data_IF_593528978083
#
_entry.id   IF_593528978083
#
_cell.length_a   1.000
_cell.length_b   1.000
_cell.length_c   1.000
_cell.angle_alpha   90.00
_cell.angle_beta   90.00
_cell.angle_gamma   90.00
#
_symmetry.space_group_name_H-M   'P 1'
#
loop_
_entity.id
_entity.type
_entity.pdbx_description
1 polymer ?
#
# COMPACT_ATOMS: atom_id res chain seq x y z
N UNK A 1 6.86 21.11 -11.27
CA UNK A 1 6.98 19.82 -12.35
C UNK A 1 5.87 19.69 -13.18
N UNK A 2 5.82 19.22 -14.30
CA UNK A 2 5.06 18.99 -15.30
C UNK A 2 4.72 17.52 -15.14
N UNK A 3 3.46 17.66 -15.06
CA UNK A 3 2.91 15.97 -15.59
C UNK A 3 3.08 15.61 -16.67
N UNK A 4 2.77 15.89 -17.84
CA UNK A 4 3.16 15.69 -19.14
C UNK A 4 4.45 15.02 -19.33
N UNK A 5 5.60 15.26 -19.16
CA UNK A 5 6.88 14.91 -18.93
C UNK A 5 6.62 13.07 -18.51
N UNK A 6 6.46 13.03 -17.32
CA UNK A 6 6.04 11.54 -16.63
C UNK A 6 4.92 10.27 -17.30
N UNK A 7 4.27 11.33 -17.97
CA UNK A 7 3.21 10.70 -19.10
C UNK A 7 4.48 10.55 -20.53
N UNK A 8 4.85 11.38 -21.31
CA UNK A 8 5.68 10.78 -21.98
C UNK A 8 7.22 9.62 -21.75
N UNK A 9 7.75 9.90 -20.47
CA UNK A 9 8.39 8.68 -19.93
C UNK A 9 7.43 7.46 -20.06
N UNK A 10 6.49 7.10 -19.74
CA UNK A 10 5.72 6.43 -19.68
C UNK A 10 5.16 5.64 -21.15
N UNK A 11 4.79 6.55 -21.55
CA UNK A 11 4.58 6.48 -23.47
C UNK A 11 5.78 5.64 -24.18
N UNK A 12 7.13 6.41 -23.99
CA UNK A 12 8.18 5.40 -24.50
C UNK A 12 8.53 4.25 -23.86
N UNK A 13 8.02 4.26 -22.55
CA UNK A 13 8.33 2.34 -22.08
C UNK A 13 6.98 1.78 -22.93
N UNK A 14 6.08 2.39 -22.60
CA UNK A 14 4.85 1.33 -23.40
C UNK A 14 5.30 0.84 -24.72
N UNK A 15 6.17 2.11 -25.70
CA UNK A 15 6.58 1.71 -27.25
C UNK A 15 7.86 1.01 -26.79
N UNK A 16 9.01 0.63 -25.57
CA UNK A 16 9.91 -0.23 -25.82
C UNK A 16 9.76 -1.48 -25.49
N UNK A 17 8.22 -1.69 -24.78
CA UNK A 17 7.91 -3.24 -24.13
C UNK A 17 7.38 -3.45 -25.82
N UNK A 18 6.69 -2.70 -26.69
CA UNK A 18 5.93 -3.42 -27.72
C UNK A 18 7.19 -3.73 -28.92
N UNK A 19 8.43 -3.01 -28.70
CA UNK A 19 9.46 -3.17 -29.50
C UNK A 19 10.02 -4.42 -29.20
N UNK A 20 10.11 -4.61 -27.76
CA UNK A 20 10.58 -6.36 -27.18
C UNK A 20 9.81 -7.39 -27.78
N UNK A 21 8.63 -7.11 -27.63
CA UNK A 21 7.60 -7.99 -27.97
C UNK A 21 8.01 -8.82 -29.58
N UNK A 22 8.02 -7.42 -30.54
CA UNK A 22 7.80 -8.07 -31.63
C UNK A 22 9.34 -8.01 -32.42
N UNK A 23 10.30 -8.56 -31.70
CA UNK A 23 11.68 -8.63 -32.05
C UNK A 23 12.05 -10.09 -31.92
N UNK A 24 13.31 -10.94 -32.38
CA UNK A 24 13.35 -12.52 -32.17
C UNK A 24 14.53 -12.06 -31.08
N UNK A 25 14.80 -12.94 -29.82
CA UNK A 25 15.22 -13.23 -28.71
C UNK A 25 16.64 -12.55 -28.68
N UNK A 26 17.44 -12.84 -30.05
CA UNK A 26 18.98 -12.02 -29.92
C UNK A 26 18.90 -10.32 -30.35
N UNK A 27 17.96 -9.73 -30.56
CA UNK A 27 17.95 -8.33 -30.42
C UNK A 27 17.62 -7.43 -29.63
N UNK A 28 16.81 -8.42 -28.46
CA UNK A 28 16.11 -8.08 -27.45
C UNK A 28 17.30 -7.02 -26.18
N UNK A 29 18.10 -7.82 -26.01
CA UNK A 29 19.10 -7.05 -24.77
C UNK A 29 19.05 -5.65 -24.65
N UNK A 30 20.09 -4.82 -25.80
CA UNK A 30 19.93 -3.85 -25.74
C UNK A 30 18.55 -2.78 -25.15
N UNK A 31 17.37 -3.70 -25.80
CA UNK A 31 15.99 -2.78 -25.40
C UNK A 31 15.56 -3.24 -23.95
N UNK A 32 15.60 -4.27 -23.79
CA UNK A 32 15.98 -4.22 -21.95
C UNK A 32 16.82 -3.15 -21.15
N UNK A 33 17.35 -3.28 -21.52
CA UNK A 33 18.93 -2.26 -21.29
C UNK A 33 18.32 -0.48 -21.17
N UNK A 34 17.63 -0.21 -22.32
CA UNK A 34 17.06 0.75 -22.31
C UNK A 34 15.99 0.73 -21.69
N UNK A 35 15.07 -0.20 -21.54
CA UNK A 35 13.54 -0.30 -21.06
C UNK A 35 14.48 0.40 -19.48
N UNK A 36 15.02 -0.69 -18.78
CA UNK A 36 15.48 -0.36 -17.65
C UNK A 36 16.14 1.25 -16.95
N UNK A 37 16.85 2.27 -18.16
CA UNK A 37 16.90 3.24 -17.67
C UNK A 37 16.06 3.95 -18.09
N UNK A 38 14.86 3.71 -18.84
CA UNK A 38 13.46 4.91 -18.60
C UNK A 38 12.67 4.50 -17.86
N UNK A 39 12.47 3.15 -17.12
CA UNK A 39 12.09 2.81 -15.84
C UNK A 39 12.79 4.14 -14.77
N UNK A 40 14.12 3.53 -14.21
CA UNK A 40 14.27 4.72 -13.34
C UNK A 40 14.34 5.79 -13.44
N UNK A 41 14.48 6.50 -14.59
CA UNK A 41 14.22 7.92 -15.09
C UNK A 41 12.31 7.92 -14.74
N UNK A 42 11.78 7.59 -14.70
CA UNK A 42 10.15 7.22 -14.55
C UNK A 42 10.03 7.23 -13.16
N UNK A 43 10.98 6.33 -11.86
CA UNK A 43 11.34 6.20 -11.16
C UNK A 43 11.30 7.68 -10.66
N UNK A 44 12.74 8.25 -11.02
CA UNK A 44 13.27 9.94 -10.34
C UNK A 44 11.97 10.72 -10.32
N UNK A 45 11.69 10.70 -11.72
CA UNK A 45 10.52 11.57 -11.51
C UNK A 45 9.49 11.52 -10.50
N UNK A 46 8.75 10.73 -10.52
CA UNK A 46 7.88 10.10 -9.34
C UNK A 46 8.50 10.43 -8.00
N UNK A 47 9.39 10.01 -7.31
CA UNK A 47 10.00 10.22 -6.28
C UNK A 47 11.06 11.65 -6.38
N UNK A 48 10.41 12.63 -6.85
CA UNK A 48 10.76 13.68 -6.56
C UNK A 48 10.41 14.63 -5.23
N UNK A 49 11.07 15.98 -5.13
CA UNK A 49 10.33 16.74 -4.03
C UNK A 49 8.79 17.07 -4.36
N UNK A 50 8.34 17.39 -5.76
CA UNK A 50 7.31 17.65 -5.66
C UNK A 50 6.40 16.59 -5.77
N UNK A 51 6.59 15.21 -4.92
CA UNK A 51 5.47 13.96 -5.18
C UNK A 51 4.06 14.38 -4.70
N UNK A 52 4.24 15.28 -3.55
CA UNK A 52 2.81 16.05 -3.11
C UNK A 52 2.15 16.59 -4.28
N UNK A 53 2.89 17.29 -4.91
CA UNK A 53 2.16 18.44 -6.13
C UNK A 53 1.23 17.25 -6.68
N UNK A 54 2.07 16.35 -7.17
CA UNK A 54 1.51 14.97 -8.50
C UNK A 54 0.51 14.51 -8.00
N UNK A 55 0.14 13.98 -6.74
CA UNK A 55 -0.47 13.58 -5.77
C UNK A 55 -1.93 14.36 -5.62
N UNK A 56 -1.82 15.38 -5.38
CA UNK A 56 -3.02 16.38 -5.46
C UNK A 56 -3.80 16.61 -6.59
N UNK A 57 -3.30 16.08 -7.79
CA UNK A 57 -4.35 16.15 -8.95
C UNK A 57 -4.75 15.00 -9.55
N UNK A 58 -6.00 14.32 -10.00
CA UNK A 58 -6.40 13.28 -10.47
C UNK A 58 -5.31 13.13 -11.42
N UNK A 59 -4.58 13.59 -12.40
CA UNK A 59 -4.17 12.98 -13.31
C UNK A 59 -2.53 12.49 -13.17
N UNK A 60 -1.94 13.37 -12.14
CA UNK A 60 -0.87 13.02 -11.31
C UNK A 60 -1.02 11.55 -10.70
N UNK A 61 -2.40 11.05 -9.71
CA UNK A 61 -2.66 9.70 -8.81
C UNK A 61 -2.55 8.82 -10.30
N UNK A 62 -3.10 9.02 -11.37
CA UNK A 62 -3.19 8.34 -12.74
C UNK A 62 -1.70 7.62 -13.01
N UNK A 63 -0.79 8.71 -13.44
CA UNK A 63 0.34 8.51 -13.16
C UNK A 63 1.27 7.68 -12.40
N UNK A 64 1.02 8.54 -11.42
CA UNK A 64 2.26 7.21 -10.03
C UNK A 64 1.11 5.77 -10.13
N UNK A 65 -0.20 5.58 -9.96
CA UNK A 65 -1.18 4.35 -10.19
C UNK A 65 -0.45 3.46 -11.26
N UNK A 66 -0.17 4.25 -12.22
CA UNK A 66 0.53 3.61 -13.82
C UNK A 66 1.68 3.27 -13.79
N UNK A 67 2.56 3.94 -12.68
CA UNK A 67 4.10 4.08 -13.21
C UNK A 67 4.50 2.96 -11.97
N UNK A 68 3.97 2.36 -10.52
CA UNK A 68 4.30 1.50 -9.61
C UNK A 68 4.39 0.03 -10.37
N UNK A 69 3.47 -0.53 -11.16
CA UNK A 69 3.47 -1.91 -11.87
C UNK A 69 4.37 -2.22 -12.70
N UNK A 70 5.19 -1.00 -13.25
CA UNK A 70 6.64 -1.01 -14.38
C UNK A 70 7.76 -1.16 -13.67
N UNK A 71 7.48 -0.78 -12.28
CA UNK A 71 9.46 -0.69 -11.57
C UNK A 71 9.15 -1.67 -11.02
N UNK A 72 10.95 -1.75 -10.53
CA UNK A 72 11.29 -3.30 -9.65
C UNK A 72 10.83 -3.14 -8.64
N UNK A 73 10.71 -3.85 -8.01
CA UNK A 73 10.45 -4.36 -6.56
C UNK A 73 10.75 -3.50 -5.42
N UNK A 74 11.90 -2.77 -5.36
CA UNK A 74 12.71 -1.77 -4.27
C UNK A 74 11.96 -0.53 -4.72
N UNK A 75 11.67 -0.10 -6.31
CA UNK A 75 11.44 1.56 -6.41
C UNK A 75 10.20 1.40 -6.27
N UNK A 76 9.15 0.68 -6.33
CA UNK A 76 7.88 0.48 -6.37
C UNK A 76 7.60 0.81 -4.55
N UNK A 77 8.50 -0.34 -3.53
CA UNK A 77 8.43 -0.23 -2.52
C UNK A 77 8.46 1.54 -2.10
N UNK A 78 9.64 2.04 -2.78
CA UNK A 78 9.90 3.31 -2.16
C UNK A 78 8.78 4.47 -2.27
N UNK A 79 7.97 4.28 -3.65
CA UNK A 79 6.71 4.88 -4.15
C UNK A 79 5.45 4.60 -3.23
N UNK A 80 5.43 3.40 -3.21
CA UNK A 80 4.47 2.94 -2.06
C UNK A 80 4.99 3.99 -0.64
N UNK A 81 5.83 3.62 -0.06
CA UNK A 81 6.54 4.40 0.99
C UNK A 81 6.17 6.04 1.37
N UNK A 82 6.61 6.64 0.28
CA UNK A 82 6.15 8.07 -0.08
C UNK A 82 4.77 8.22 -0.40
N UNK A 83 3.79 7.40 -0.97
CA UNK A 83 2.41 7.39 -0.72
C UNK A 83 2.15 7.40 0.99
N UNK A 84 2.23 6.11 1.54
CA UNK A 84 2.23 6.49 3.20
C UNK A 84 2.33 7.18 3.77
N UNK A 85 4.06 7.92 3.75
CA UNK A 85 4.25 9.62 4.23
C UNK A 85 3.42 10.35 4.42
N UNK A 86 2.87 10.67 3.13
CA UNK A 86 1.75 11.53 2.61
C UNK A 86 0.27 11.15 2.85
N UNK A 87 0.28 10.44 3.35
CA UNK A 87 -1.42 9.10 3.59
C UNK A 87 -2.37 10.73 4.57
N UNK A 88 -2.00 11.11 5.15
CA UNK A 88 -3.11 11.60 6.34
C UNK A 88 -3.28 13.62 5.38
N UNK A 89 -2.53 13.98 4.86
CA UNK A 89 -2.73 14.86 3.64
C UNK A 89 -3.60 14.67 2.47
N UNK A 90 -3.32 13.52 2.26
CA UNK A 90 -3.79 13.14 0.98
C UNK A 90 -5.55 12.72 1.24
N UNK A 91 -5.71 11.81 2.74
CA UNK A 91 -6.96 11.45 2.91
C UNK A 91 -8.15 12.47 3.27
N UNK A 92 -7.49 13.46 4.03
CA UNK A 92 -7.81 15.21 4.17
C UNK A 92 -8.37 16.11 2.94
N UNK A 93 -7.36 15.92 1.60
CA UNK A 93 -7.78 16.07 -0.02
C UNK A 93 -8.38 15.80 -0.67
N UNK A 94 -9.08 13.96 0.13
CA UNK A 94 -9.77 12.90 -0.87
C UNK A 94 -11.20 12.51 -0.11
N UNK A 95 -12.10 13.34 0.56
CA UNK A 95 -12.60 13.18 1.46
C UNK A 95 -14.60 12.42 0.98
N UNK A 96 -14.15 12.73 -0.83
CA UNK A 96 -15.43 12.36 -1.09
C UNK A 96 -15.34 11.96 -2.51
N UNK A 97 -14.56 12.37 -3.13
CA UNK A 97 -13.96 11.82 -4.81
C UNK A 97 -12.99 10.30 -5.17
N UNK A 98 -13.51 9.69 -3.87
CA UNK A 98 -12.59 8.37 -4.25
C UNK A 98 -11.46 8.34 -5.48
N UNK A 99 -10.70 9.44 -5.47
CA UNK A 99 -9.54 9.86 -6.17
C UNK A 99 -8.46 9.17 -6.13
N UNK A 100 -8.00 8.55 -4.99
CA UNK A 100 -6.91 7.99 -4.24
C UNK A 100 -7.75 6.19 -4.89
N UNK A 101 -8.82 6.52 -4.89
CA UNK A 101 -9.04 4.56 -5.20
C UNK A 101 -7.91 3.81 -6.67
N UNK A 102 -8.15 4.87 -7.27
CA UNK A 102 -6.70 5.02 -8.69
C UNK A 102 -5.53 3.63 -8.07
N UNK A 103 -4.99 4.07 -6.91
CA UNK A 103 -3.87 3.72 -6.55
C UNK A 103 -4.01 2.46 -5.55
N UNK A 104 -5.38 2.06 -5.33
CA UNK A 104 -5.39 0.70 -4.77
C UNK A 104 -4.79 -0.69 -5.46
N UNK A 105 -5.06 -0.70 -6.18
CA UNK A 105 -4.87 -2.22 -7.05
C UNK A 105 -3.15 -2.13 -6.60
N UNK A 106 -2.60 -1.38 -7.25
CA UNK A 106 -0.98 -1.05 -7.31
C UNK A 106 -0.14 -1.63 -6.01
N UNK A 107 -0.99 -0.12 -4.92
CA UNK A 107 -0.37 -0.16 -4.04
C UNK A 107 -0.54 -1.71 -3.14
N UNK A 108 -1.67 -1.91 -3.18
CA UNK A 108 -2.37 -3.77 -2.45
C UNK A 108 -0.70 -4.18 -3.10
N UNK A 109 -0.82 -4.34 -4.25
CA UNK A 109 0.35 -5.68 -4.91
C UNK A 109 1.21 -5.21 -4.00
N UNK A 110 1.96 -4.26 -4.49
CA UNK A 110 3.18 -3.81 -3.32
C UNK A 110 3.48 -4.38 -2.37
N UNK A 111 2.41 -4.40 -1.62
CA UNK A 111 2.42 -4.26 0.02
C UNK A 111 2.44 -5.91 0.20
N UNK A 112 1.21 -6.44 -0.95
CA UNK A 112 1.44 -8.34 -0.67
C UNK A 112 2.40 -8.75 -0.86
N UNK A 113 3.66 -7.93 -2.06
CA UNK A 113 4.92 -8.70 -1.85
C UNK A 113 5.82 -8.53 -1.25
N UNK A 114 5.55 -7.07 -0.34
CA UNK A 114 6.91 -7.02 0.32
C UNK A 114 7.11 -7.89 1.22
N UNK A 115 8.28 -7.84 2.09
CA UNK A 115 9.04 -8.71 3.30
C UNK A 115 8.54 -8.08 4.74
N UNK A 116 8.79 -9.09 5.52
CA UNK A 116 8.82 -8.23 6.69
C UNK A 116 9.81 -7.20 7.46
N UNK A 117 10.34 -6.94 6.74
CA UNK A 117 11.31 -5.83 7.30
C UNK A 117 10.82 -4.41 6.33
N UNK A 118 9.81 -4.27 4.87
CA UNK A 118 9.93 -3.05 4.19
C UNK A 118 8.01 -2.67 5.06
N UNK A 119 7.67 -4.40 5.82
CA UNK A 119 6.38 -4.44 6.37
C UNK A 119 5.71 -3.35 7.08
N UNK A 120 7.23 -3.61 7.96
CA UNK A 120 7.53 -2.94 9.37
C UNK A 120 7.67 -1.34 9.44
N UNK A 121 8.27 -0.66 8.36
CA UNK A 121 8.41 0.37 7.83
C UNK A 121 7.47 1.00 7.27
N UNK A 122 6.81 0.10 6.96
CA UNK A 122 5.29 0.76 5.68
C UNK A 122 4.16 1.05 7.13
N UNK A 123 4.26 0.31 7.82
CA UNK A 123 3.29 0.39 9.45
C UNK A 123 3.80 1.75 10.56
N UNK A 124 5.04 1.79 10.22
CA UNK A 124 5.57 2.51 11.50
C UNK A 124 5.49 3.93 10.51
N UNK A 125 5.77 4.44 9.60
CA UNK A 125 5.38 5.36 8.70
C UNK A 125 3.39 5.64 8.80
N UNK A 126 2.66 5.01 8.53
CA UNK A 126 1.81 4.98 9.14
C UNK A 126 1.35 5.25 10.38
N UNK A 127 1.69 4.84 11.35
CA UNK A 127 1.29 5.27 12.74
C UNK A 127 2.27 6.57 13.32
N UNK A 128 3.47 6.80 12.36
CA UNK A 128 4.39 8.32 12.95
C UNK A 128 3.54 9.99 13.16
N UNK A 129 2.43 9.73 12.10
CA UNK A 129 1.71 10.86 12.35
C UNK A 129 0.31 10.77 13.16
N UNK A 130 0.22 11.55 14.16
CA UNK A 130 -1.04 11.39 14.53
C UNK A 130 -2.36 11.31 13.95
N UNK A 131 -3.46 10.68 14.45
CA UNK A 131 -4.52 10.10 13.64
C UNK A 131 -4.12 9.68 12.17
N UNK A 132 -3.42 9.61 11.63
CA UNK A 132 -3.34 9.01 10.47
C UNK A 132 -4.02 7.60 10.22
N UNK A 133 -3.34 6.84 11.05
CA UNK A 133 -4.23 5.41 11.15
C UNK A 133 -5.73 5.06 11.02
N UNK A 134 -6.21 6.09 12.09
CA UNK A 134 -7.68 6.57 12.25
C UNK A 134 -8.06 6.96 10.94
N UNK A 135 -7.89 8.02 10.81
CA UNK A 135 -8.29 9.00 9.51
C UNK A 135 -8.47 7.76 8.37
N UNK A 136 -7.59 6.78 8.08
CA UNK A 136 -7.18 5.78 6.79
C UNK A 136 -8.53 5.15 7.35
N UNK A 137 -8.89 4.55 8.58
CA UNK A 137 -9.90 3.39 8.60
C UNK A 137 -10.86 4.38 8.36
N UNK A 138 -11.23 5.50 7.91
CA UNK A 138 -12.25 5.95 7.64
C UNK A 138 -12.74 6.61 6.39
N UNK A 139 -11.33 6.22 5.86
CA UNK A 139 -11.93 6.36 4.35
C UNK A 139 -11.56 4.91 3.19
N UNK A 140 -11.72 4.82 2.45
CA UNK A 140 -12.16 3.96 1.42
C UNK A 140 -10.66 3.10 0.99
N UNK A 141 -9.75 4.00 0.67
CA UNK A 141 -8.46 3.80 0.12
C UNK A 141 -7.58 3.33 1.34
N UNK A 142 -7.54 4.56 2.40
CA UNK A 142 -6.76 3.98 4.10
C UNK A 142 -7.28 2.68 4.22
N UNK A 143 -8.61 2.37 4.49
CA UNK A 143 -8.97 1.22 5.00
C UNK A 143 -8.53 -0.13 4.48
N UNK A 144 -8.57 -0.07 2.99
CA UNK A 144 -7.92 -0.88 2.19
C UNK A 144 -6.43 -1.13 2.35
N UNK A 145 -5.72 0.19 2.58
CA UNK A 145 -4.26 -0.17 2.87
C UNK A 145 -4.59 -0.87 3.82
N UNK A 146 -4.61 -0.32 5.32
CA UNK A 146 -4.29 -0.94 6.21
C UNK A 146 -4.88 -2.11 7.00
N UNK A 147 -5.65 -2.72 5.95
CA UNK A 147 -6.68 -3.89 5.81
C UNK A 147 -5.31 -5.03 5.11
N UNK A 148 -4.95 -4.08 4.21
CA UNK A 148 -3.66 -5.10 3.52
C UNK A 148 -2.60 -5.38 3.94
N UNK A 149 -2.05 -4.06 4.93
CA UNK A 149 -0.68 -4.57 5.58
C UNK A 149 -1.17 -5.66 6.67
N UNK A 150 -2.26 -5.58 7.72
CA UNK A 150 -2.57 -6.56 8.59
C UNK A 150 -2.35 -8.31 7.96
N UNK A 151 -3.47 -8.41 6.95
CA UNK A 151 -3.06 -9.19 6.05
C UNK A 151 -1.81 -9.70 5.29
N UNK A 152 -0.47 -8.96 5.22
CA UNK A 152 0.29 -9.38 4.64
C UNK A 152 0.98 -9.73 6.00
N UNK A 153 1.24 -9.02 6.82
CA UNK A 153 1.50 -10.03 8.17
C UNK A 153 1.28 -10.94 8.80
N UNK A 154 -0.30 -11.64 8.14
CA UNK A 154 -0.66 -12.85 8.53
C UNK A 154 0.00 -13.66 7.65
N UNK A 155 -0.57 -13.54 6.72
CA UNK A 155 0.83 -14.45 5.63
C UNK A 155 2.19 -14.55 5.77
N UNK A 156 2.72 -13.21 6.33
CA UNK A 156 4.76 -13.59 6.14
C UNK A 156 4.53 -14.23 7.82
N UNK A 157 3.96 -14.21 9.34
CA UNK A 157 3.39 -14.87 10.42
C UNK A 157 3.30 -16.46 9.90
N UNK A 158 2.54 -16.59 8.98
CA UNK A 158 2.16 -18.10 8.77
C UNK A 158 3.20 -19.27 7.80
N UNK A 159 3.62 -18.24 6.35
CA UNK A 159 5.12 -18.74 5.78
C UNK A 159 6.51 -19.14 6.41
N UNK A 160 6.36 -18.12 7.56
CA UNK A 160 7.62 -18.17 8.35
C UNK A 160 7.53 -18.76 9.81
N UNK A 161 8.49 -19.96 9.77
CA UNK A 161 8.58 -20.00 11.50
C UNK A 161 9.09 -19.22 12.45
N UNK A 162 8.50 -19.51 13.30
CA UNK A 162 9.12 -18.61 14.66
C UNK A 162 10.18 -17.91 15.02
N UNK A 163 10.93 -19.14 14.44
CA UNK A 163 12.23 -18.90 15.20
C UNK A 163 13.18 -18.28 13.96
N UNK A 164 12.67 -18.01 12.43
CA UNK A 164 13.64 -17.54 11.86
C UNK A 164 12.89 -16.37 11.32
N UNK A 165 12.37 -15.94 12.19
CA UNK A 165 11.97 -14.45 12.51
C UNK A 165 12.52 -13.65 12.97
N UNK A 166 13.67 -12.30 12.73
CA UNK A 166 14.11 -11.84 13.76
C UNK A 166 13.58 -10.74 14.58
N UNK A 167 14.04 -11.52 16.24
CA UNK A 167 12.80 -10.68 16.93
C UNK A 167 12.56 -9.33 17.05
N UNK A 168 13.66 -8.40 16.51
CA UNK A 168 13.44 -6.94 16.43
C UNK A 168 12.24 -6.47 15.58
N UNK A 169 12.23 -7.28 14.40
CA UNK A 169 10.94 -6.86 13.35
C UNK A 169 9.78 -7.29 13.98
N UNK A 170 9.66 -8.66 14.78
CA UNK A 170 8.48 -9.35 15.71
C UNK A 170 7.99 -8.60 16.44
N UNK A 171 8.91 -7.91 17.31
CA UNK A 171 8.57 -6.81 18.56
C UNK A 171 7.85 -5.64 17.83
N UNK A 172 8.24 -5.04 16.53
CA UNK A 172 8.36 -3.54 16.25
C UNK A 172 6.84 -3.98 15.43
N UNK A 173 6.46 -5.09 14.99
CA UNK A 173 5.19 -5.29 14.23
C UNK A 173 3.95 -5.67 15.48
N UNK A 174 4.32 -6.49 16.36
CA UNK A 174 3.51 -6.79 17.50
C UNK A 174 2.85 -5.78 18.39
N UNK A 175 3.90 -4.67 18.49
CA UNK A 175 3.79 -3.35 18.92
C UNK A 175 3.03 -2.95 18.03
N UNK A 176 2.87 -2.60 16.56
CA UNK A 176 1.96 -2.25 15.54
C UNK A 176 0.40 -2.93 16.12
N UNK A 177 0.05 -4.03 16.13
CA UNK A 177 -0.62 -4.56 16.13
C UNK A 177 -1.89 -4.37 16.97
N UNK A 178 -1.29 -3.90 18.43
CA UNK A 178 -1.95 -3.41 19.88
C UNK A 178 -2.05 -1.95 19.31
N UNK A 179 -1.29 -1.11 19.21
CA UNK A 179 -1.31 0.32 18.79
C UNK A 179 -2.63 0.24 17.84
N UNK A 180 -2.79 -0.40 17.13
CA UNK A 180 -3.78 -0.02 15.54
C UNK A 180 -5.27 -1.00 16.56
N UNK A 181 -5.01 -1.63 17.40
CA UNK A 181 -6.08 -2.26 17.77
C UNK A 181 -7.23 -1.32 19.05
N UNK A 182 -6.11 -0.35 19.57
CA UNK A 182 -6.03 0.76 20.37
C UNK A 182 -6.63 1.90 19.70
N UNK A 183 -6.20 1.99 18.19
CA UNK A 183 -6.74 3.01 17.32
C UNK A 183 -8.14 2.67 16.94
N UNK A 184 -8.33 1.47 16.72
CA UNK A 184 -9.64 0.75 16.22
C UNK A 184 -10.70 1.05 17.59
N UNK A 185 -10.26 0.60 18.30
CA UNK A 185 -11.48 1.07 19.93
C UNK A 185 -11.59 2.15 19.91
N UNK A 186 -10.72 3.40 19.71
CA UNK A 186 -11.57 4.79 19.84
C UNK A 186 -12.37 5.34 18.32
N UNK A 187 -11.79 4.47 17.43
CA UNK A 187 -12.47 5.17 16.34
C UNK A 187 -14.18 4.83 15.92
N UNK A 188 -15.12 5.81 16.23
CA UNK A 188 -16.94 5.21 15.94
C UNK A 188 -16.81 4.45 15.10
N UNK A 189 -18.20 3.77 15.49
CA UNK A 189 -18.27 2.36 14.36
C UNK A 189 -18.76 2.53 13.30
N UNK A 190 -19.77 3.89 13.01
CA UNK A 190 -20.29 3.98 11.77
C UNK A 190 -19.67 4.91 11.39
N UNK A 191 -18.27 5.32 12.07
CA UNK A 191 -17.13 5.91 10.78
C UNK A 191 -16.57 4.86 10.28
N UNK A 192 -16.55 4.32 10.64
CA UNK A 192 -15.48 3.08 9.99
C UNK A 192 -16.08 2.46 8.38
N UNK A 193 -15.49 2.77 7.71
CA UNK A 193 -15.14 2.24 6.07
C UNK A 193 -14.61 0.92 5.87
N UNK A 194 -15.47 -0.05 5.31
CA UNK A 194 -15.01 -1.43 4.89
C UNK A 194 -14.12 -1.13 3.51
N UNK A 195 -12.82 -1.69 4.04
CA UNK A 195 -11.74 -2.05 2.35
C UNK A 195 -12.88 -2.40 1.23
N UNK A 196 -12.05 -2.38 0.52
CA UNK A 196 -12.60 -2.82 -1.18
C UNK A 196 -12.42 -4.00 -1.45
N UNK A 197 -11.28 -4.60 -0.52
CA UNK A 197 -11.69 -5.75 -0.86
C UNK A 197 -11.67 -6.79 0.35
N UNK A 198 -12.70 -7.54 1.18
CA UNK A 198 -12.56 -8.39 1.88
C UNK A 198 -11.15 -9.00 2.59
N UNK A 199 -10.79 -8.36 3.86
CA UNK A 199 -9.27 -9.53 4.02
C UNK A 199 -10.07 -10.36 5.53
N UNK A 200 -10.47 -11.30 4.83
CA UNK A 200 -10.81 -12.52 6.16
C UNK A 200 -9.59 -12.92 7.09
N UNK A 201 -8.21 -12.93 6.80
CA UNK A 201 -7.19 -13.46 7.40
C UNK A 201 -7.24 -12.23 8.96
N UNK A 202 -7.83 -11.18 8.93
CA UNK A 202 -6.87 -10.03 9.82
C UNK A 202 -7.77 -10.81 11.32
N UNK A 203 -8.98 -10.89 11.59
CA UNK A 203 -9.51 -11.88 12.77
C UNK A 203 -8.42 -13.11 13.41
N UNK A 204 -7.97 -13.91 12.52
CA UNK A 204 -7.17 -14.99 12.89
C UNK A 204 -5.55 -14.36 13.38
N UNK A 205 -5.00 -13.12 12.97
CA UNK A 205 -4.04 -12.56 12.93
C UNK A 205 -4.60 -11.52 14.36
N UNK A 206 -4.90 -11.21 14.44
CA UNK A 206 -5.68 -10.47 16.07
C UNK A 206 -5.90 -11.37 17.04
N UNK A 207 -6.29 -13.02 16.57
CA UNK A 207 -6.32 -13.86 18.00
C UNK A 207 -5.17 -14.73 18.11
N UNK A 208 -4.37 -14.04 16.95
CA UNK A 208 -2.73 -14.72 17.58
C UNK A 208 -1.82 -13.67 18.80
N UNK A 209 -2.44 -12.19 18.21
CA UNK A 209 -1.39 -11.45 18.74
C UNK A 209 -2.31 -10.61 20.11
N UNK A 210 -3.33 -10.79 20.16
CA UNK A 210 -4.27 -9.82 20.92
C UNK A 210 -5.05 -10.87 21.99
N UNK A 211 -5.32 -10.40 23.43
CA UNK A 211 -5.74 -11.34 24.25
C UNK A 211 -7.18 -10.97 24.15
N UNK A 212 -7.87 -11.76 24.50
CA UNK A 212 -9.44 -12.13 24.73
C UNK A 212 -10.14 -10.77 24.83
N UNK A 213 -10.13 -10.27 25.97
CA UNK A 213 -10.58 -9.10 25.93
C UNK A 213 -10.68 -8.29 24.84
N UNK A 214 -9.25 -7.95 24.44
CA UNK A 214 -9.25 -7.06 23.60
C UNK A 214 -10.00 -7.24 22.41
N UNK A 215 -9.68 -8.79 21.81
CA UNK A 215 -10.58 -8.76 20.74
C UNK A 215 -12.17 -8.83 20.63
N UNK A 216 -12.50 -9.11 22.31
CA UNK A 216 -14.36 -8.93 22.60
C UNK A 216 -14.48 -7.19 22.24
N UNK A 217 -13.83 -6.31 22.62
CA UNK A 217 -14.23 -5.20 22.42
C UNK A 217 -13.89 -4.39 21.03
N UNK A 218 -13.34 -5.37 20.29
CA UNK A 218 -13.39 -5.07 19.01
C UNK A 218 -14.01 -5.84 18.04
N UNK A 219 -14.75 -6.53 18.64
CA UNK A 219 -15.40 -7.65 17.33
C UNK A 219 -16.71 -6.76 16.17
N UNK A 220 -17.73 -6.48 16.77
CA UNK A 220 -18.17 -5.30 16.05
C UNK A 220 -17.52 -4.59 14.60
N UNK A 221 -16.39 -4.00 14.90
CA UNK A 221 -15.18 -3.35 14.50
C UNK A 221 -14.59 -4.43 13.69
N UNK A 222 -14.24 -5.52 13.92
CA UNK A 222 -13.67 -6.47 13.19
C UNK A 222 -14.52 -6.77 12.10
N UNK A 223 -15.91 -7.28 11.89
CA UNK A 223 -16.59 -7.64 11.17
C UNK A 223 -17.28 -6.55 10.06
N UNK A 224 -16.71 -5.14 10.54
CA UNK A 224 -17.06 -4.13 9.32
C UNK A 224 -15.66 -4.30 8.53
N UNK A 225 -14.19 -4.50 9.11
CA UNK A 225 -13.24 -4.44 7.67
C UNK A 225 -12.47 -5.63 7.38
N UNK A 226 -13.11 -7.13 8.06
CA UNK A 226 -12.64 -8.47 8.04
C UNK A 226 -13.59 -9.21 7.22
N UNK A 227 -15.28 -8.97 7.52
CA UNK A 227 -16.46 -9.95 6.76
C UNK A 227 -16.33 -9.75 5.61
N UNK A 228 -16.24 -10.76 4.51
CA UNK A 228 -16.98 -11.03 3.14
C UNK A 228 -17.52 -9.97 2.65
N UNK A 229 -17.85 -9.63 1.47
CA UNK A 229 -19.22 -9.21 0.87
C UNK A 229 -20.13 -10.18 1.28
N UNK A 230 -21.46 -9.79 1.91
CA UNK A 230 -22.66 -10.56 1.85
C UNK A 230 -22.97 -10.02 0.51
N UNK A 231 -23.28 -11.36 -0.91
CA UNK A 231 -23.95 -10.98 -1.91
C UNK A 231 -24.85 -11.20 -1.28
N UNK A 232 -25.87 -10.59 -1.41
CA UNK A 232 -27.41 -10.11 -1.78
C UNK A 232 -27.81 -10.00 -2.79
#
# INVERSE_FOLDING_TARGET
MEIEKGYNLLLEVDDIEKKILALPDEARTPLFEQRHDMLYSLYKYVISDDFLHLMMVRKGRKLVARCIPNLEKKNAEDVVMLVLKRLQVLLKKDPQDEGLMVLHDPVVRTIQSCDLKSLVQFISTVLSETDTASQALQNKFGSSVVCTLIHRGEVLYKDTSPLDIDNQLQTEWCQFVHDLASILATVPLESLVKPKLPQTTISGHFDRLLNKKQIASLEDKLKVIAEPLTIS
#
